data_IF_162191614270
#
_entry.id   IF_162191614270
#
_cell.length_a   1.000
_cell.length_b   1.000
_cell.length_c   1.000
_cell.angle_alpha   90.00
_cell.angle_beta   90.00
_cell.angle_gamma   90.00
#
_symmetry.space_group_name_H-M   'P 1'
#
loop_
_entity.id
_entity.type
_entity.pdbx_description
1 polymer ?
#
# COMPACT_ATOMS: atom_id res chain seq x y z
N UNK A 1 35.02 -6.11 -22.50
CA UNK A 1 34.82 -5.18 -22.09
C UNK A 1 33.66 -4.88 -22.27
N UNK A 2 32.16 -4.73 -21.23
CA UNK A 2 30.59 -4.94 -22.32
C UNK A 2 30.79 -3.82 -23.00
N UNK A 3 30.06 -4.21 -23.84
CA UNK A 3 30.08 -3.22 -24.97
C UNK A 3 28.70 -2.25 -24.97
N UNK A 4 28.86 -0.97 -24.41
CA UNK A 4 27.84 -0.28 -23.92
C UNK A 4 27.16 0.30 -25.24
N UNK A 5 26.04 0.63 -25.36
CA UNK A 5 25.16 0.99 -26.80
C UNK A 5 24.40 2.55 -25.75
N UNK A 6 25.04 3.63 -26.30
CA UNK A 6 23.64 4.26 -25.82
C UNK A 6 22.52 5.03 -26.61
N UNK A 7 21.48 4.87 -25.89
CA UNK A 7 20.63 4.39 -26.98
C UNK A 7 19.59 5.67 -27.84
N UNK A 8 19.33 5.42 -29.29
CA UNK A 8 18.76 6.12 -29.63
C UNK A 8 18.25 6.18 -30.66
N UNK A 9 17.78 6.71 -31.96
CA UNK A 9 16.63 6.27 -32.96
C UNK A 9 17.65 5.50 -33.89
N UNK A 10 18.45 5.44 -33.89
CA UNK A 10 19.62 4.82 -35.00
C UNK A 10 19.93 3.34 -34.06
N UNK A 11 20.68 3.82 -33.01
CA UNK A 11 20.99 2.43 -32.86
C UNK A 11 19.96 1.23 -32.01
N UNK A 12 18.85 1.51 -31.52
CA UNK A 12 17.71 0.83 -31.21
C UNK A 12 17.09 0.03 -32.71
N UNK A 13 16.99 0.65 -33.80
CA UNK A 13 16.36 0.26 -35.04
C UNK A 13 17.82 -0.49 -35.84
N UNK A 14 19.30 -0.48 -35.64
CA UNK A 14 20.25 -1.11 -36.00
C UNK A 14 20.30 -2.22 -34.62
N UNK A 15 19.93 -2.51 -33.48
CA UNK A 15 19.76 -3.39 -32.61
C UNK A 15 19.39 -4.90 -33.32
N UNK A 16 20.86 -5.85 -33.25
CA UNK A 16 21.01 -7.53 -33.60
C UNK A 16 19.85 -7.96 -32.61
N UNK A 17 19.55 -9.10 -33.51
CA UNK A 17 19.09 -9.97 -32.01
C UNK A 17 18.22 -9.80 -30.86
N UNK A 18 17.51 -8.89 -31.42
CA UNK A 18 16.47 -8.48 -30.34
C UNK A 18 14.71 -8.17 -30.91
N UNK A 19 14.30 -9.06 -30.37
CA UNK A 19 12.62 -9.12 -31.09
C UNK A 19 12.55 -7.42 -31.57
N UNK A 20 11.13 -7.25 -32.20
CA UNK A 20 10.52 -5.83 -32.45
C UNK A 20 10.08 -5.15 -32.06
N UNK A 21 9.51 -6.09 -30.92
CA UNK A 21 8.95 -5.60 -29.16
C UNK A 21 9.44 -4.89 -28.30
N UNK A 22 10.50 -5.35 -28.33
CA UNK A 22 11.52 -4.94 -27.61
C UNK A 22 12.13 -3.64 -28.13
N UNK A 23 12.58 -3.00 -29.31
CA UNK A 23 12.95 -2.27 -30.49
C UNK A 23 11.92 -0.93 -29.94
N UNK A 24 10.04 -1.30 -30.60
CA UNK A 24 9.59 -0.54 -30.02
C UNK A 24 9.13 0.06 -28.17
N UNK A 25 9.54 -0.30 -27.64
CA UNK A 25 9.40 -0.36 -26.77
C UNK A 25 10.82 0.70 -26.00
N UNK A 26 11.43 0.35 -26.47
CA UNK A 26 12.76 0.73 -26.29
C UNK A 26 12.90 2.59 -27.41
N UNK A 27 12.36 2.59 -28.25
CA UNK A 27 11.84 3.53 -28.84
C UNK A 27 11.19 4.71 -28.04
N UNK A 28 10.02 3.85 -27.80
CA UNK A 28 8.90 4.77 -26.59
C UNK A 28 9.66 5.71 -25.11
N UNK A 29 10.90 5.04 -24.71
CA UNK A 29 11.69 5.04 -23.45
C UNK A 29 12.67 6.04 -24.30
N UNK A 30 13.01 6.61 -25.29
CA UNK A 30 13.45 7.74 -25.89
C UNK A 30 12.80 9.12 -25.24
N UNK A 31 11.60 8.64 -24.81
CA UNK A 31 10.53 10.01 -24.62
C UNK A 31 10.95 10.44 -22.84
N UNK A 32 11.61 9.72 -22.19
CA UNK A 32 11.71 9.77 -20.58
C UNK A 32 12.61 10.87 -20.99
N UNK A 33 12.87 11.78 -19.53
CA UNK A 33 13.62 12.80 -19.13
C UNK A 33 14.14 12.67 -18.12
N UNK A 34 14.12 11.78 -16.94
CA UNK A 34 14.71 12.09 -15.71
C UNK A 34 15.69 11.13 -15.50
N UNK A 35 16.56 11.07 -14.81
CA UNK A 35 17.72 9.50 -14.39
C UNK A 35 18.26 9.07 -15.95
N UNK A 36 18.66 8.15 -15.43
CA UNK A 36 18.96 6.58 -16.61
C UNK A 36 18.17 5.30 -16.68
N UNK A 37 18.27 4.95 -17.43
CA UNK A 37 17.98 3.39 -17.24
C UNK A 37 18.94 2.60 -18.50
N UNK A 38 19.62 1.25 -17.76
CA UNK A 38 20.21 0.43 -18.53
C UNK A 38 19.65 -0.96 -18.81
N UNK A 39 19.48 -1.06 -19.69
CA UNK A 39 18.93 -3.00 -19.93
C UNK A 39 19.97 -3.48 -20.18
N UNK A 40 20.44 -4.47 -19.30
CA UNK A 40 21.86 -5.67 -19.65
C UNK A 40 21.27 -6.76 -20.57
N UNK A 41 21.65 -7.23 -21.58
CA UNK A 41 20.69 -7.99 -22.80
C UNK A 41 20.97 -9.20 -22.42
N UNK A 42 20.48 -10.19 -22.54
CA UNK A 42 21.01 -11.72 -22.78
C UNK A 42 22.22 -11.86 -22.93
N UNK A 43 22.47 -11.07 -24.04
CA UNK A 43 24.07 -11.39 -25.06
C UNK A 43 25.18 -10.79 -24.65
N UNK A 44 24.86 -9.98 -23.19
CA UNK A 44 25.77 -9.65 -22.29
C UNK A 44 25.87 -7.87 -22.93
N UNK A 45 25.11 -7.21 -24.08
CA UNK A 45 25.37 -6.22 -24.52
C UNK A 45 24.07 -5.46 -23.16
N UNK A 46 25.02 -3.42 -22.94
CA UNK A 46 24.31 -2.94 -22.41
C UNK A 46 23.65 -2.05 -23.28
N UNK A 47 22.34 -1.49 -22.97
CA UNK A 47 21.86 -0.15 -23.54
C UNK A 47 21.30 0.75 -22.96
N UNK A 48 22.07 1.66 -22.73
CA UNK A 48 22.12 2.88 -21.61
C UNK A 48 20.89 4.49 -22.72
N UNK A 49 20.18 4.26 -21.71
CA UNK A 49 19.05 5.66 -21.65
C UNK A 49 19.57 7.14 -20.75
N UNK A 50 20.45 7.80 -20.83
CA UNK A 50 20.77 8.83 -20.25
C UNK A 50 20.03 9.81 -20.34
N UNK A 51 19.98 10.89 -19.84
CA UNK A 51 18.86 11.80 -19.61
C UNK A 51 19.52 13.05 -18.66
N UNK A 52 19.22 14.48 -19.49
CA UNK A 52 19.89 15.33 -18.82
C UNK A 52 19.41 16.21 -17.56
N UNK A 53 18.18 15.45 -17.07
CA UNK A 53 17.86 15.80 -15.82
C UNK A 53 18.25 15.07 -14.95
N UNK A 54 18.48 15.02 -13.54
CA UNK A 54 18.66 14.21 -12.36
C UNK A 54 17.38 13.51 -12.07
N UNK A 55 17.35 12.12 -11.93
CA UNK A 55 16.42 11.15 -11.23
C UNK A 55 17.27 9.59 -10.67
N UNK A 56 16.58 8.77 -11.20
CA UNK A 56 16.65 7.64 -10.44
C UNK A 56 17.87 6.95 -11.33
N UNK A 57 18.48 5.95 -11.09
CA UNK A 57 19.36 5.31 -12.35
C UNK A 57 19.25 3.87 -12.10
N UNK A 58 18.62 3.10 -13.04
CA UNK A 58 17.57 2.07 -12.98
C UNK A 58 18.52 1.01 -13.72
N UNK A 59 18.78 -0.22 -13.65
CA UNK A 59 18.99 -1.27 -14.08
C UNK A 59 18.21 -2.26 -14.07
N UNK A 60 17.95 -2.92 -15.61
CA UNK A 60 17.21 -4.15 -15.42
C UNK A 60 17.92 -4.83 -16.34
N UNK A 61 17.99 -6.35 -16.09
CA UNK A 61 18.12 -6.96 -16.22
C UNK A 61 17.35 -8.25 -17.00
N UNK A 62 17.99 -8.56 -18.41
CA UNK A 62 16.85 -9.04 -19.20
C UNK A 62 17.37 -10.47 -19.40
N UNK A 63 16.06 -11.53 -18.75
CA UNK A 63 16.07 -12.65 -19.25
C UNK A 63 15.42 -13.27 -19.65
N UNK A 64 13.92 -12.78 -20.61
CA UNK A 64 13.30 -13.18 -21.12
C UNK A 64 12.61 -12.06 -22.12
N UNK A 65 12.83 -11.69 -23.35
CA UNK A 65 12.17 -10.68 -24.11
C UNK A 65 10.44 -10.88 -24.10
N UNK A 66 9.68 -12.24 -23.88
CA UNK A 66 8.27 -12.11 -23.19
C UNK A 66 7.76 -10.45 -22.21
N UNK A 67 8.70 -10.16 -21.29
CA UNK A 67 8.66 -9.40 -20.27
C UNK A 67 7.54 -8.31 -21.39
N UNK A 68 8.60 -7.80 -22.01
CA UNK A 68 7.76 -6.58 -23.03
C UNK A 68 6.39 -6.66 -23.59
N UNK A 69 6.40 -7.92 -23.84
CA UNK A 69 5.06 -8.03 -24.36
C UNK A 69 3.80 -8.11 -23.38
N UNK A 70 4.52 -8.36 -22.17
CA UNK A 70 3.13 -8.70 -21.35
C UNK A 70 3.29 -6.92 -20.65
N UNK A 71 4.46 -6.44 -20.48
CA UNK A 71 4.01 -4.60 -20.08
C UNK A 71 3.53 -3.88 -21.20
N UNK A 72 3.62 -4.18 -22.44
CA UNK A 72 2.74 -3.61 -23.70
C UNK A 72 1.27 -4.11 -23.19
N UNK A 73 0.82 -5.31 -22.77
CA UNK A 73 -0.33 -5.80 -23.25
C UNK A 73 -1.22 -5.58 -21.73
N UNK A 74 -0.70 -5.66 -20.60
CA UNK A 74 -1.24 -5.29 -19.10
C UNK A 74 -0.51 -4.27 -18.39
N UNK A 75 0.21 -3.34 -18.83
CA UNK A 75 0.81 -2.08 -18.23
C UNK A 75 1.75 -2.53 -17.02
N UNK A 76 1.65 -2.10 -15.73
CA UNK A 76 1.88 -2.23 -14.55
C UNK A 76 1.83 -3.64 -13.96
N UNK A 77 0.73 -3.95 -13.86
CA UNK A 77 0.09 -5.85 -13.79
C UNK A 77 0.98 -6.43 -15.04
N UNK A 78 1.53 -6.70 -15.74
CA UNK A 78 2.10 -7.09 -16.77
C UNK A 78 3.76 -7.26 -16.58
N UNK A 79 4.07 -5.61 -16.13
CA UNK A 79 5.77 -5.51 -16.04
C UNK A 79 5.74 -6.37 -14.60
N UNK A 80 5.43 -6.67 -13.62
CA UNK A 80 4.97 -7.02 -12.21
C UNK A 80 5.07 -8.62 -12.46
N UNK A 81 4.12 -9.07 -13.38
CA UNK A 81 3.67 -10.39 -13.24
C UNK A 81 5.17 -11.06 -14.22
N UNK A 82 5.79 -10.67 -15.18
CA UNK A 82 7.02 -10.93 -15.61
C UNK A 82 8.29 -11.07 -14.87
N UNK A 83 8.07 -9.81 -13.85
CA UNK A 83 9.24 -10.13 -12.78
C UNK A 83 9.34 -10.70 -11.75
N UNK A 84 7.47 -11.55 -11.32
CA UNK A 84 7.50 -12.30 -10.69
C UNK A 84 7.66 -13.87 -10.99
N UNK A 85 7.33 -13.80 -12.58
CA UNK A 85 8.19 -15.10 -13.26
C UNK A 85 9.59 -15.18 -13.97
N UNK A 86 10.62 -14.53 -13.27
CA UNK A 86 11.95 -14.34 -13.86
C UNK A 86 12.36 -13.81 -14.93
N UNK A 87 11.26 -13.17 -15.79
CA UNK A 87 11.42 -12.73 -17.20
C UNK A 87 12.68 -11.55 -16.80
N UNK A 88 12.97 -10.91 -16.45
CA UNK A 88 13.66 -9.90 -15.36
C UNK A 88 13.94 -9.55 -14.13
N UNK A 89 15.13 -9.21 -14.48
CA UNK A 89 15.91 -8.73 -12.61
C UNK A 89 16.43 -7.38 -12.54
N UNK A 90 16.65 -6.96 -11.47
CA UNK A 90 17.31 -5.72 -11.08
C UNK A 90 18.01 -5.76 -9.88
N UNK A 91 19.41 -5.55 -9.56
CA UNK A 91 19.91 -5.23 -8.21
C UNK A 91 19.32 -4.26 -7.16
N UNK A 92 18.60 -3.37 -8.14
CA UNK A 92 17.15 -2.63 -7.11
C UNK A 92 15.97 -2.43 -7.63
N UNK A 93 15.38 -2.94 -7.28
CA UNK A 93 13.68 -3.24 -8.05
C UNK A 93 13.12 -1.66 -7.41
N UNK A 94 13.02 -0.84 -6.22
CA UNK A 94 12.91 0.88 -6.59
C UNK A 94 13.45 1.41 -6.95
N UNK A 95 15.01 1.56 -7.37
CA UNK A 95 15.44 2.25 -8.22
C UNK A 95 14.54 2.65 -9.70
N UNK A 96 14.18 1.27 -10.32
CA UNK A 96 13.55 0.98 -11.28
C UNK A 96 12.19 1.03 -11.79
N UNK A 97 10.96 1.21 -10.04
CA UNK A 97 10.09 1.92 -10.12
C UNK A 97 9.81 3.01 -9.81
N UNK A 98 10.77 3.92 -8.86
CA UNK A 98 11.45 5.39 -9.00
C UNK A 98 11.46 5.63 -10.59
N UNK A 99 12.76 5.25 -11.38
CA UNK A 99 12.34 5.46 -12.73
C UNK A 99 11.28 5.72 -13.83
N UNK A 100 10.32 4.34 -13.45
CA UNK A 100 9.13 4.77 -13.81
C UNK A 100 8.29 5.72 -13.52
N UNK A 101 8.28 5.75 -12.52
CA UNK A 101 7.24 6.84 -11.34
C UNK A 101 7.13 8.10 -12.61
N UNK A 102 9.02 8.22 -11.88
CA UNK A 102 9.53 9.71 -12.09
C UNK A 102 8.90 10.30 -13.85
N UNK A 103 9.03 9.12 -15.09
CA UNK A 103 9.03 9.69 -16.41
C UNK A 103 7.63 8.92 -16.83
N UNK A 104 6.62 8.31 -15.34
CA UNK A 104 5.20 8.40 -15.97
C UNK A 104 4.61 8.83 -17.24
N UNK A 105 4.60 10.29 -17.62
CA UNK A 105 3.82 10.63 -18.47
C UNK A 105 4.48 10.51 -19.84
N UNK A 106 5.84 10.78 -19.58
CA UNK A 106 6.60 9.88 -20.82
C UNK A 106 6.23 8.50 -21.27
N UNK A 107 6.67 8.20 -20.75
CA UNK A 107 6.40 6.11 -20.57
C UNK A 107 5.34 5.82 -20.63
N UNK A 108 4.01 6.74 -20.50
CA UNK A 108 2.49 6.18 -19.91
C UNK A 108 1.96 5.58 -21.14
N UNK A 109 2.39 5.42 -22.59
CA UNK A 109 1.85 4.66 -23.39
C UNK A 109 2.39 2.98 -22.84
N UNK A 110 3.53 2.70 -22.31
CA UNK A 110 3.80 1.78 -21.98
C UNK A 110 3.28 1.31 -20.85
N UNK A 111 2.86 1.99 -19.74
CA UNK A 111 2.26 1.79 -18.54
C UNK A 111 0.85 1.23 -18.40
N UNK A 112 -0.07 1.93 -19.83
CA UNK A 112 -0.98 1.68 -19.76
C UNK A 112 -1.86 0.44 -20.31
N UNK A 113 -0.93 -0.88 -20.60
CA UNK A 113 -1.74 -1.81 -21.73
C UNK A 113 -2.50 -1.41 -22.96
N UNK A 114 -2.75 -2.65 -22.81
CA UNK A 114 -3.76 -2.49 -24.61
C UNK A 114 -5.14 -2.83 -23.95
N UNK A 115 -5.81 -1.77 -24.90
CA UNK A 115 -7.51 -2.00 -24.44
C UNK A 115 -8.45 -3.25 -23.87
N UNK A 116 -8.22 -4.12 -24.40
CA UNK A 116 -9.03 -5.60 -24.18
C UNK A 116 -8.38 -6.31 -22.89
N UNK A 117 -6.96 -6.40 -22.94
CA UNK A 117 -6.56 -6.79 -21.62
C UNK A 117 -6.97 -5.79 -20.54
N UNK A 118 -7.09 -4.24 -20.57
CA UNK A 118 -7.79 -3.39 -19.35
C UNK A 118 -8.73 -3.63 -19.10
N UNK A 119 -9.75 -4.27 -20.40
CA UNK A 119 -11.36 -4.35 -20.10
C UNK A 119 -11.29 -5.41 -19.38
N UNK A 120 -10.75 -6.09 -19.69
CA UNK A 120 -10.33 -7.76 -19.21
C UNK A 120 -10.42 -7.88 -17.72
N UNK A 121 -9.17 -7.45 -17.52
CA UNK A 121 -8.61 -6.97 -16.07
C UNK A 121 -9.95 -6.61 -14.91
N UNK A 122 -10.57 -5.30 -15.11
CA UNK A 122 -11.36 -4.41 -14.71
C UNK A 122 -12.80 -5.40 -14.71
N UNK A 123 -13.30 -6.36 -16.09
CA UNK A 123 -14.56 -6.97 -15.59
C UNK A 123 -14.16 -8.17 -14.79
N UNK A 124 -12.91 -8.71 -14.71
CA UNK A 124 -12.65 -9.58 -13.95
C UNK A 124 -12.55 -9.20 -12.54
N UNK A 125 -12.11 -7.90 -11.80
CA UNK A 125 -12.19 -7.43 -10.66
C UNK A 125 -13.33 -6.85 -10.25
N UNK A 126 -14.52 -6.39 -11.35
CA UNK A 126 -15.65 -6.31 -10.81
C UNK A 126 -16.85 -7.24 -10.80
N UNK A 127 -16.05 -8.85 -10.68
CA UNK A 127 -17.00 -10.13 -10.25
C UNK A 127 -16.17 -10.54 -9.52
N UNK A 128 -14.70 -10.54 -9.03
CA UNK A 128 -13.87 -11.34 -7.71
C UNK A 128 -14.04 -10.42 -6.79
N UNK A 129 -13.85 -9.21 -7.08
CA UNK A 129 -13.79 -8.33 -5.68
C UNK A 129 -14.57 -6.98 -5.29
N UNK A 130 -16.18 -7.33 -5.18
CA UNK A 130 -16.64 -6.72 -4.70
C UNK A 130 -16.71 -7.17 -2.85
N UNK A 131 -16.42 -5.54 -2.68
CA UNK A 131 -16.52 -5.56 -0.94
C UNK A 131 -17.89 -5.85 -0.45
N UNK A 132 -19.17 -6.57 -0.40
CA UNK A 132 -19.79 -7.12 -0.23
C UNK A 132 -19.37 -7.69 1.31
N UNK A 133 -20.57 -7.77 2.30
CA UNK A 133 -20.13 -8.51 3.65
C UNK A 133 -19.21 -9.68 3.58
N UNK A 134 -19.26 -10.29 2.96
CA UNK A 134 -19.25 -11.95 2.07
C UNK A 134 -17.50 -11.39 1.60
N UNK A 135 -17.69 -10.32 0.08
CA UNK A 135 -16.33 -9.98 -0.72
C UNK A 135 -15.69 -9.59 0.54
N UNK A 136 -15.73 -8.68 1.45
CA UNK A 136 -14.85 -7.98 2.53
C UNK A 136 -14.36 -8.94 3.14
N UNK A 137 -15.05 -10.18 4.00
CA UNK A 137 -14.64 -11.38 4.53
C UNK A 137 -13.93 -12.08 3.75
N UNK A 138 -13.75 -12.51 2.71
CA UNK A 138 -13.22 -13.34 1.27
C UNK A 138 -11.99 -12.41 1.22
N UNK A 139 -11.89 -11.61 0.65
CA UNK A 139 -10.53 -10.17 0.19
C UNK A 139 -9.45 -10.23 1.68
N UNK A 140 -9.90 -9.84 3.12
CA UNK A 140 -9.29 -10.09 3.87
C UNK A 140 -9.11 -10.92 4.48
N UNK A 141 -9.53 -12.04 4.41
CA UNK A 141 -9.05 -13.49 4.25
C UNK A 141 -7.83 -13.99 3.84
N UNK A 142 -8.23 -13.73 1.83
CA UNK A 142 -6.76 -13.68 1.23
C UNK A 142 -5.90 -13.32 1.45
N UNK A 143 -5.85 -12.20 2.25
CA UNK A 143 -4.60 -11.17 2.24
C UNK A 143 -3.90 -11.94 3.82
N UNK A 144 -4.58 -11.84 5.06
CA UNK A 144 -4.37 -12.10 5.98
C UNK A 144 -4.20 -13.90 6.71
N UNK A 145 -4.85 -14.65 5.42
CA UNK A 145 -4.52 -16.04 5.38
C UNK A 145 -2.97 -16.38 5.07
N UNK A 146 -2.01 -15.57 5.66
CA UNK A 146 -0.47 -15.69 4.96
C UNK A 146 -0.29 -16.25 6.64
N UNK A 147 -0.74 -16.40 7.91
CA UNK A 147 -0.52 -16.86 8.93
C UNK A 147 0.41 -15.40 9.87
N UNK A 148 0.30 -15.52 11.29
CA UNK A 148 0.81 -14.78 12.11
C UNK A 148 1.57 -14.65 12.06
N UNK A 149 2.14 -16.56 11.84
CA UNK A 149 3.84 -16.68 12.05
C UNK A 149 4.39 -15.82 10.90
N UNK A 150 4.02 -15.87 9.38
CA UNK A 150 4.55 -14.68 8.55
C UNK A 150 4.96 -13.60 8.76
N UNK A 151 3.62 -13.09 9.71
CA UNK A 151 4.03 -11.30 9.59
C UNK A 151 4.70 -11.15 10.91
N UNK A 152 5.13 -11.79 12.04
CA UNK A 152 5.74 -12.09 13.11
C UNK A 152 7.54 -11.68 12.56
N UNK A 153 7.37 -12.71 11.40
CA UNK A 153 9.14 -12.79 11.08
C UNK A 153 9.58 -11.50 10.39
N UNK A 154 8.60 -10.11 9.97
CA UNK A 154 9.11 -9.11 9.51
C UNK A 154 8.62 -8.38 9.72
N UNK A 155 7.65 -8.08 10.28
CA UNK A 155 6.59 -6.61 11.54
C UNK A 155 7.63 -6.59 12.55
N UNK A 156 7.90 -5.01 13.18
CA UNK A 156 8.17 -4.35 14.41
C UNK A 156 7.55 -5.62 15.62
N UNK A 157 7.78 -5.84 16.68
CA UNK A 157 7.60 -6.56 17.77
C UNK A 157 6.54 -5.66 18.00
N UNK A 158 5.94 -4.50 17.53
CA UNK A 158 4.17 -4.55 17.99
C UNK A 158 2.74 -4.79 17.00
N UNK A 159 3.49 -5.60 16.08
CA UNK A 159 2.89 -6.56 14.75
C UNK A 159 2.08 -4.76 14.04
N UNK A 160 2.59 -3.96 13.58
CA UNK A 160 1.43 -2.64 13.46
C UNK A 160 2.24 -2.84 11.39
N UNK A 161 0.92 -3.05 11.30
CA UNK A 161 0.91 -3.22 9.74
C UNK A 161 0.35 -2.45 9.13
N UNK A 162 0.74 -0.69 9.33
CA UNK A 162 0.48 0.26 9.04
C UNK A 162 1.89 1.36 8.91
N UNK A 163 1.89 2.42 7.93
CA UNK A 163 2.61 3.55 7.89
C UNK A 163 3.17 4.08 9.40
N UNK A 164 4.29 3.67 9.74
CA UNK A 164 4.94 4.29 11.17
C UNK A 164 5.36 6.00 11.05
N UNK A 165 5.32 7.08 12.00
CA UNK A 165 5.70 8.62 11.87
C UNK A 165 7.03 7.94 12.30
N UNK A 166 7.56 8.87 11.72
CA UNK A 166 9.77 9.61 12.28
C UNK A 166 9.23 10.66 12.34
N UNK A 167 9.22 10.39 13.66
CA UNK A 167 9.48 12.53 14.16
C UNK A 167 10.50 12.93 13.84
N UNK A 168 11.90 11.87 14.08
CA UNK A 168 13.21 12.18 13.64
C UNK A 168 13.67 10.69 13.49
N UNK A 169 14.85 11.27 12.37
CA UNK A 169 15.22 10.29 11.57
C UNK A 169 15.85 8.78 12.41
N UNK A 170 16.28 9.25 14.09
CA UNK A 170 16.56 8.65 15.11
C UNK A 170 16.21 7.29 15.06
N UNK A 171 14.60 7.43 15.54
CA UNK A 171 13.39 6.21 15.92
C UNK A 171 13.57 4.89 15.10
N UNK A 172 13.59 4.00 15.87
CA UNK A 172 13.68 2.75 15.46
C UNK A 172 11.69 2.27 14.66
N UNK A 173 11.23 1.36 14.01
CA UNK A 173 10.19 1.37 13.06
C UNK A 173 9.28 1.47 14.43
N UNK A 174 9.97 0.58 15.71
CA UNK A 174 8.53 0.40 16.95
C UNK A 174 8.54 1.64 17.47
N UNK A 175 9.42 2.59 17.39
CA UNK A 175 9.49 3.60 18.35
C UNK A 175 7.85 4.49 17.22
N UNK A 176 8.16 4.84 16.25
CA UNK A 176 7.67 5.24 15.02
C UNK A 176 6.48 4.79 15.04
N UNK A 177 6.40 3.57 15.30
CA UNK A 177 4.69 2.96 15.40
C UNK A 177 4.28 3.35 16.22
N UNK A 178 4.97 3.96 17.43
CA UNK A 178 4.11 4.16 19.19
C UNK A 178 3.86 5.39 18.82
N UNK A 179 4.96 6.27 18.05
CA UNK A 179 4.56 7.94 17.88
C UNK A 179 3.17 7.94 16.87
N UNK A 180 3.05 7.30 15.96
CA UNK A 180 1.65 7.06 15.19
C UNK A 180 0.57 7.03 16.16
N UNK A 181 0.70 5.59 17.21
CA UNK A 181 -0.39 5.51 17.67
C UNK A 181 -1.06 7.02 18.98
N UNK A 182 0.39 7.49 19.37
CA UNK A 182 0.49 8.73 20.24
C UNK A 182 -0.66 9.68 19.80
N UNK A 183 0.09 9.98 18.17
CA UNK A 183 -0.85 10.88 17.22
C UNK A 183 -2.09 10.87 17.40
N UNK A 184 -2.74 9.79 17.25
CA UNK A 184 -3.78 9.16 17.09
C UNK A 184 -4.87 9.34 18.07
N UNK A 185 -4.08 9.09 19.46
CA UNK A 185 -4.34 9.69 20.57
C UNK A 185 -5.17 10.96 20.77
N UNK A 186 -3.93 11.71 20.64
CA UNK A 186 -4.26 12.93 20.86
C UNK A 186 -5.17 13.84 19.73
N UNK A 187 -5.63 13.43 18.73
CA UNK A 187 -6.13 13.64 17.92
C UNK A 187 -7.68 13.39 18.26
N UNK A 188 -7.87 12.61 19.17
CA UNK A 188 -9.21 11.65 19.85
C UNK A 188 -9.19 13.05 21.15
N UNK A 189 -8.39 13.53 21.65
CA UNK A 189 -8.34 13.66 23.02
C UNK A 189 -8.44 12.22 24.58
N UNK A 190 -7.63 11.50 23.75
CA UNK A 190 -7.69 10.50 24.76
C UNK A 190 -6.87 10.29 26.02
N UNK A 191 -7.78 10.06 26.72
CA UNK A 191 -7.57 10.12 28.24
C UNK A 191 -8.19 8.85 29.16
N UNK A 192 -7.87 8.81 30.61
CA UNK A 192 -8.22 7.83 31.70
C UNK A 192 -9.92 7.67 31.44
N UNK A 193 -10.49 8.65 31.61
CA UNK A 193 -12.10 8.69 31.37
C UNK A 193 -12.80 7.77 29.69
N UNK A 194 -12.01 7.91 28.56
CA UNK A 194 -12.52 8.08 27.28
C UNK A 194 -12.91 6.78 26.72
N UNK A 195 -13.88 6.42 26.48
CA UNK A 195 -14.36 5.52 25.38
C UNK A 195 -14.00 4.84 24.43
N UNK A 196 -13.54 4.78 23.32
CA UNK A 196 -12.55 4.88 22.13
C UNK A 196 -13.50 3.58 21.00
N UNK A 197 -13.73 3.63 20.49
CA UNK A 197 -13.56 3.15 19.01
C UNK A 197 -12.62 2.73 18.07
N UNK A 198 -12.35 1.72 18.35
CA UNK A 198 -10.95 0.91 16.89
C UNK A 198 -11.56 0.35 15.95
N UNK A 199 -11.41 1.01 14.71
CA UNK A 199 -12.39 0.24 13.49
C UNK A 199 -11.44 -0.37 12.64
N UNK A 200 -11.66 -1.77 12.33
CA UNK A 200 -9.99 -2.01 11.84
C UNK A 200 -8.99 -2.78 12.96
N UNK A 201 -8.96 -3.45 13.97
CA UNK A 201 -7.90 -3.29 14.89
C UNK A 201 -6.58 -4.03 14.57
N UNK A 202 -7.06 -5.00 13.70
CA UNK A 202 -5.43 -5.91 13.55
C UNK A 202 -5.12 -6.59 14.19
N UNK A 203 -3.77 -6.63 14.88
CA UNK A 203 -3.45 -7.84 15.92
C UNK A 203 -3.01 -6.62 17.14
N UNK A 204 -4.05 -5.64 17.04
CA UNK A 204 -4.43 -4.57 19.10
C UNK A 204 -3.33 -3.56 19.35
N UNK A 205 -2.27 -2.90 18.15
CA UNK A 205 -1.34 -2.58 18.41
C UNK A 205 -1.64 -1.07 19.18
N UNK A 206 -2.49 -0.74 18.65
CA UNK A 206 -3.42 1.09 18.26
C UNK A 206 -4.28 0.47 20.35
N UNK A 207 -4.95 -0.39 20.11
CA UNK A 207 -5.41 -0.94 21.07
C UNK A 207 -4.62 -0.92 22.62
N UNK A 208 -3.60 -1.34 22.45
CA UNK A 208 -2.73 -1.69 23.88
C UNK A 208 -2.27 -0.11 23.68
N UNK A 209 -1.45 0.78 22.98
CA UNK A 209 -1.15 1.61 23.45
C UNK A 209 -2.12 2.91 24.32
N UNK A 210 -3.31 2.73 24.09
CA UNK A 210 -4.41 3.77 24.34
C UNK A 210 -4.48 3.39 25.95
N UNK A 211 -4.81 2.02 25.94
CA UNK A 211 -5.27 1.10 27.00
C UNK A 211 -4.07 1.99 28.45
N UNK A 212 -3.13 1.43 27.55
CA UNK A 212 -1.57 1.55 28.38
C UNK A 212 -1.07 2.93 28.65
N UNK A 213 -1.19 3.81 27.57
CA UNK A 213 -0.37 5.08 27.68
C UNK A 213 -1.74 6.27 28.26
N UNK A 214 -2.64 5.94 27.70
CA UNK A 214 -3.56 7.11 28.18
C UNK A 214 -4.85 6.69 29.14
N UNK A 215 -5.10 5.09 29.61
CA UNK A 215 -5.85 4.68 30.47
C UNK A 215 -7.03 4.50 29.82
N UNK A 216 -7.47 4.55 28.85
CA UNK A 216 -8.83 4.47 27.94
C UNK A 216 -9.15 3.11 27.59
N UNK A 217 -10.46 3.24 27.55
CA UNK A 217 -11.60 2.12 27.08
C UNK A 217 -11.33 2.01 26.06
N UNK A 218 -11.06 0.86 25.12
CA UNK A 218 -11.13 0.42 23.79
C UNK A 218 -12.16 -0.37 23.14
N UNK A 219 -12.93 -0.70 22.68
CA UNK A 219 -13.68 -1.65 22.43
C UNK A 219 -13.20 -1.89 20.20
N UNK A 220 -12.99 -2.39 20.36
CA UNK A 220 -12.37 -2.99 18.82
C UNK A 220 -12.99 -4.20 17.79
N UNK A 221 -13.31 -3.88 16.90
CA UNK A 221 -13.51 -4.30 15.69
C UNK A 221 -12.55 -5.00 14.79
N UNK A 222 -13.58 -5.98 14.11
CA UNK A 222 -11.93 -6.79 13.23
C UNK A 222 -13.20 -8.18 12.34
N UNK A 223 -12.94 -8.33 11.43
CA UNK A 223 -13.52 -9.62 10.85
C UNK A 223 -12.62 -10.45 10.68
N UNK A 224 -11.65 -10.45 11.38
CA UNK A 224 -10.30 -11.88 11.37
C UNK A 224 -10.39 -12.25 12.07
N UNK A 225 -10.93 -13.47 12.40
CA UNK A 225 -10.90 -14.34 13.04
C UNK A 225 -9.41 -14.69 13.86
N UNK A 226 -8.44 -14.89 12.92
CA UNK A 226 -6.90 -14.82 13.79
C UNK A 226 -6.30 -13.41 13.90
N UNK A 227 -6.78 -12.49 14.01
CA UNK A 227 -6.26 -11.07 14.54
C UNK A 227 -7.21 -11.05 15.47
N UNK A 228 -8.30 -11.23 15.78
CA UNK A 228 -9.29 -11.35 17.22
C UNK A 228 -8.79 -12.07 18.00
N UNK A 229 -8.17 -13.44 17.69
CA UNK A 229 -7.53 -14.46 18.25
C UNK A 229 -6.52 -14.13 19.27
N UNK A 230 -5.23 -13.26 18.09
CA UNK A 230 -3.99 -12.52 18.22
C UNK A 230 -4.47 -11.38 19.21
N UNK A 231 -5.17 -10.46 19.22
CA UNK A 231 -5.04 -9.48 19.84
C UNK A 231 -5.75 -9.61 21.40
N UNK A 232 -6.51 -11.07 21.63
CA UNK A 232 -7.33 -11.05 23.17
C UNK A 232 -5.99 -11.65 23.55
N UNK A 233 -5.26 -12.81 23.07
CA UNK A 233 -4.57 -13.23 23.54
C UNK A 233 -2.95 -11.99 24.01
N UNK A 234 -2.83 -11.14 23.29
CA UNK A 234 -2.39 -10.22 23.69
C UNK A 234 -2.30 -9.58 24.34
N UNK A 235 -4.10 -8.76 24.44
CA UNK A 235 -4.38 -8.29 25.89
C UNK A 235 -4.28 -8.88 27.24
N UNK A 236 -4.55 -10.20 27.13
CA UNK A 236 -4.35 -10.95 28.13
C UNK A 236 -3.19 -10.82 28.96
N UNK A 237 -2.34 -11.43 28.26
CA UNK A 237 -0.63 -11.00 28.23
C UNK A 237 -0.51 -10.09 28.96
N UNK A 238 -0.62 -8.63 28.86
CA UNK A 238 -0.49 -7.18 29.21
C UNK A 238 -1.75 -7.06 30.51
N UNK A 239 -2.50 -7.70 30.92
CA UNK A 239 -3.25 -7.52 32.05
C UNK A 239 -4.27 -6.39 31.35
N UNK A 240 -4.29 -6.20 30.02
CA UNK A 240 -5.39 -5.15 29.76
C UNK A 240 -6.77 -5.83 29.58
N UNK A 241 -6.92 -6.76 29.86
CA UNK A 241 -8.57 -7.47 29.15
C UNK A 241 -9.91 -6.39 30.04
N UNK A 242 -9.64 -5.96 31.43
CA UNK A 242 -10.56 -5.05 32.54
C UNK A 242 -10.89 -3.58 30.96
N UNK A 243 -10.20 -2.97 30.17
CA UNK A 243 -10.14 -2.19 29.20
C UNK A 243 -10.29 -2.08 28.14
N UNK A 244 -9.89 -2.91 27.34
CA UNK A 244 -10.18 -3.94 25.72
C UNK A 244 -10.93 -4.93 25.61
N UNK A 245 -12.06 -4.50 24.84
CA UNK A 245 -12.93 -5.61 24.29
C UNK A 245 -12.69 -5.66 22.63
N UNK A 246 -11.83 -7.08 22.56
CA UNK A 246 -11.81 -7.44 21.32
C UNK A 246 -13.34 -8.02 20.26
N UNK A 247 -13.96 -7.75 19.56
CA UNK A 247 -15.48 -8.20 19.00
C UNK A 247 -14.68 -8.43 17.30
N UNK A 248 -15.21 -9.76 17.24
CA UNK A 248 -15.54 -10.46 15.45
C UNK A 248 -16.77 -9.80 15.59
N UNK A 249 -16.53 -8.74 14.81
CA UNK A 249 -17.94 -7.80 14.48
C UNK A 249 -17.74 -7.22 13.27
N UNK A 250 -18.67 -7.17 12.08
CA UNK A 250 -18.58 -6.08 11.26
C UNK A 250 -18.88 -4.78 11.62
N UNK A 251 -18.34 -3.66 10.76
CA UNK A 251 -18.70 -2.53 11.43
C UNK A 251 -19.81 -1.70 10.97
N UNK A 252 -20.23 -2.46 10.14
CA UNK A 252 -21.44 -1.51 9.39
C UNK A 252 -23.06 -2.05 10.80
N UNK A 253 -22.48 -3.26 11.84
CA UNK A 253 -23.60 -3.69 12.06
C UNK A 253 -23.30 -3.51 13.64
N UNK A 254 -22.08 -2.78 14.13
CA UNK A 254 -21.84 -1.75 15.45
C UNK A 254 -22.90 -1.07 15.67
N UNK A 255 -22.97 -0.90 16.95
CA UNK A 255 -23.94 0.03 17.69
C UNK A 255 -23.01 0.41 19.12
N UNK A 256 -23.50 2.16 18.92
CA UNK A 256 -22.44 2.17 20.67
C UNK A 256 -22.00 3.76 20.13
N UNK A 257 -22.27 4.53 20.83
CA UNK A 257 -21.16 6.32 20.78
C UNK A 257 -20.29 6.25 22.14
N UNK A 258 -19.33 6.56 21.57
CA UNK A 258 -17.65 7.04 21.98
C UNK A 258 -17.00 8.48 21.81
N UNK A 259 -16.70 8.94 22.62
CA UNK A 259 -15.77 10.04 23.24
C UNK A 259 -14.70 10.01 21.82
N UNK A 260 -13.96 8.82 21.36
CA UNK A 260 -13.25 9.01 20.22
C UNK A 260 -13.62 7.42 19.46
N UNK A 261 -13.42 7.61 18.14
CA UNK A 261 -13.29 6.44 17.16
C UNK A 261 -11.78 7.14 16.18
N UNK A 262 -11.22 5.47 16.38
CA UNK A 262 -10.12 5.61 15.67
C UNK A 262 -10.22 4.52 14.56
N UNK A 263 -9.48 5.05 13.31
CA UNK A 263 -9.68 3.84 12.07
C UNK A 263 -8.15 4.01 11.17
N UNK A 264 -7.30 2.56 11.14
CA UNK A 264 -5.57 2.87 10.84
C UNK A 264 -5.77 2.30 9.77
N UNK A 265 -5.96 2.43 8.50
CA UNK A 265 -5.65 1.89 7.15
C UNK A 265 -6.40 0.69 6.98
N UNK A 266 -7.78 0.79 7.78
CA UNK A 266 -8.74 0.35 7.00
C UNK A 266 -9.75 0.61 6.17
N UNK A 267 -9.88 2.16 5.63
CA UNK A 267 -11.13 2.47 5.07
C UNK A 267 -10.39 1.98 3.33
N UNK A 268 -9.10 1.98 3.19
CA UNK A 268 -9.12 1.41 1.86
C UNK A 268 -9.41 0.10 1.50
N UNK A 269 -9.96 -0.74 2.24
CA UNK A 269 -10.74 -2.08 2.28
C UNK A 269 -12.01 -1.84 1.95
N UNK A 270 -12.58 -0.76 2.52
CA UNK A 270 -13.96 -0.40 2.01
C UNK A 270 -15.01 -0.94 1.01
N UNK A 271 -14.33 -0.01 -0.18
CA UNK A 271 -14.45 -0.09 -1.47
C UNK A 271 -15.27 1.28 -2.02
N UNK A 272 -15.05 2.11 -3.30
CA UNK A 272 -15.77 3.21 -3.12
C UNK A 272 -17.59 2.95 -3.16
N UNK A 273 -17.86 2.46 -3.33
CA UNK A 273 -19.61 2.17 -3.21
C UNK A 273 -19.84 2.07 -2.22
N UNK A 274 -19.27 1.59 -1.51
CA UNK A 274 -19.56 1.79 0.68
C UNK A 274 -19.04 3.17 0.95
N UNK A 275 -18.14 4.11 1.14
CA UNK A 275 -17.92 4.91 1.73
C UNK A 275 -18.66 5.99 2.17
N UNK A 276 -19.98 6.27 1.68
CA UNK A 276 -21.14 7.14 2.58
C UNK A 276 -21.60 6.03 3.66
N UNK A 277 -21.61 5.04 3.96
CA UNK A 277 -22.19 4.12 4.58
C UNK A 277 -20.74 4.28 5.81
N UNK A 278 -19.75 4.16 5.63
CA UNK A 278 -18.50 4.20 6.54
C UNK A 278 -18.08 5.35 7.53
N UNK A 279 -18.20 6.84 5.94
CA UNK A 279 -18.40 7.93 7.17
C UNK A 279 -19.72 7.60 7.97
N UNK A 280 -21.02 7.55 7.66
CA UNK A 280 -22.17 8.05 8.67
C UNK A 280 -21.85 7.11 9.35
N UNK A 281 -21.36 6.00 9.82
CA UNK A 281 -21.01 4.49 10.88
C UNK A 281 -20.14 5.45 12.09
N UNK A 282 -19.19 6.15 11.26
CA UNK A 282 -18.07 7.40 11.80
C UNK A 282 -19.09 8.43 12.92
N UNK A 283 -19.84 9.16 12.01
CA UNK A 283 -20.76 9.84 12.97
C UNK A 283 -21.74 9.54 13.63
N UNK A 284 -22.55 8.13 13.26
CA UNK A 284 -23.43 7.58 14.59
C UNK A 284 -22.47 7.42 15.67
N UNK A 285 -21.05 6.34 15.27
CA UNK A 285 -20.78 6.31 16.44
C UNK A 285 -19.75 7.55 17.29
N UNK A 286 -20.18 8.03 17.21
CA UNK A 286 -19.47 9.50 17.54
C UNK A 286 -20.39 10.33 18.80
N UNK A 287 -20.31 10.72 20.25
CA UNK A 287 -21.01 11.27 21.17
C UNK A 287 -20.74 12.77 20.33
N UNK A 288 -21.99 13.81 20.72
CA UNK A 288 -21.42 15.04 20.33
C UNK A 288 -20.57 16.43 20.40
N UNK A 289 -19.89 15.64 21.46
CA UNK A 289 -18.27 16.07 21.62
C UNK A 289 -17.10 15.69 20.90
N UNK A 290 -17.65 13.86 20.66
CA UNK A 290 -16.65 12.76 20.14
C UNK A 290 -15.68 13.38 19.18
N UNK A 291 -14.51 13.30 18.76
CA UNK A 291 -13.45 12.96 17.95
C UNK A 291 -13.50 12.34 16.99
N UNK A 292 -13.54 12.01 15.28
CA UNK A 292 -12.38 10.62 15.22
C UNK A 292 -10.88 11.29 14.52
N UNK A 293 -10.28 9.73 14.75
CA UNK A 293 -8.80 9.94 13.91
C UNK A 293 -8.64 9.19 12.66
N UNK A 294 -8.58 9.24 11.67
CA UNK A 294 -8.63 8.48 10.76
C UNK A 294 -7.27 8.17 9.86
N UNK A 295 -6.70 7.79 9.77
CA UNK A 295 -5.28 6.73 8.96
C UNK A 295 -5.95 6.54 7.45
N UNK A 296 -5.50 6.92 6.13
CA UNK A 296 -6.12 7.31 5.53
C UNK A 296 -4.68 7.28 4.75
N UNK A 297 -5.24 6.11 3.51
CA UNK A 297 -3.95 6.41 2.11
C UNK A 297 -4.31 7.11 0.81
N UNK A 298 -4.04 8.11 0.75
CA UNK A 298 -4.39 8.93 -0.42
C UNK A 298 -3.44 9.07 -1.68
N UNK A 299 -4.63 9.05 -2.75
CA UNK A 299 -3.85 9.24 -4.07
C UNK A 299 -4.75 10.42 -5.02
N UNK A 300 -3.19 11.30 -5.79
CA UNK A 300 -3.02 12.76 -6.14
C UNK A 300 -4.39 12.46 -6.79
N UNK A 301 -5.06 13.84 -6.71
CA UNK A 301 -6.83 14.21 -7.38
C UNK A 301 -6.80 13.95 -8.79
N UNK A 302 -5.33 14.34 -9.64
CA UNK A 302 -5.40 14.43 -10.69
C UNK A 302 -5.35 13.30 -11.48
N UNK A 303 -5.10 12.20 -10.60
CA UNK A 303 -4.32 10.61 -10.75
C UNK A 303 -6.11 9.72 -10.66
N UNK A 304 -6.78 10.19 -9.73
CA UNK A 304 -8.01 9.96 -9.14
C UNK A 304 -8.76 8.78 -9.93
N UNK A 305 -9.01 10.15 -11.02
CA UNK A 305 -10.27 9.72 -12.01
C UNK A 305 -9.81 8.72 -12.90
N UNK A 306 -8.67 8.61 -13.20
CA UNK A 306 -7.79 7.54 -14.34
C UNK A 306 -7.71 6.00 -13.44
N UNK A 307 -7.01 6.05 -11.75
CA UNK A 307 -6.96 5.01 -10.57
C UNK A 307 -8.18 4.07 -10.74
N UNK A 308 -9.25 4.95 -10.43
CA UNK A 308 -10.65 4.43 -9.72
C UNK A 308 -11.40 3.73 -11.49
N UNK A 309 -10.59 3.87 -12.14
CA UNK A 309 -11.77 2.91 -13.77
C UNK A 309 -10.13 1.78 -13.77
N UNK A 310 -9.06 1.62 -13.35
CA UNK A 310 -8.39 0.55 -13.06
C UNK A 310 -7.99 -0.16 -12.46
N UNK A 311 -7.06 -1.47 -12.49
CA UNK A 311 -6.72 -2.86 -11.82
C UNK A 311 -5.62 -2.51 -12.03
N UNK A 312 -4.96 -2.25 -10.44
CA UNK A 312 -3.48 -2.07 -10.21
C UNK A 312 -2.18 -3.35 -10.37
N UNK A 313 -1.42 -3.16 -9.84
CA UNK A 313 -0.82 -4.47 -9.22
C UNK A 313 -1.35 -5.32 -7.70
N UNK A 314 -1.66 -3.59 -6.92
CA UNK A 314 -1.85 -4.22 -5.86
C UNK A 314 -3.41 -4.77 -5.44
N UNK A 315 -4.27 -4.00 -6.32
CA UNK A 315 -5.49 -4.23 -5.99
C UNK A 315 -5.60 -5.68 -6.74
N UNK A 316 -4.50 -5.96 -7.73
CA UNK A 316 -4.38 -7.76 -8.40
C UNK A 316 -3.85 -8.69 -7.27
N UNK A 317 -2.89 -8.47 -6.68
CA UNK A 317 -2.43 -9.23 -6.44
C UNK A 317 -2.22 -9.32 -4.47
N UNK A 318 -2.72 -8.35 -4.27
CA UNK A 318 -2.22 -7.80 -2.42
C UNK A 318 -3.20 -7.61 -1.63
N UNK A 319 -4.45 -6.62 -2.08
CA UNK A 319 -5.82 -6.14 -1.67
C UNK A 319 -6.21 -6.09 -2.40
N UNK A 320 -7.58 -6.98 -3.07
CA UNK A 320 -8.62 -7.27 -3.97
C UNK A 320 -9.29 -6.62 -3.66
N UNK A 321 -10.11 -5.97 -4.03
CA UNK A 321 -11.35 -4.34 -3.56
C UNK A 321 -10.25 -3.90 -3.46
N UNK A 322 -9.57 -3.09 -3.25
CA UNK A 322 -8.83 -1.97 -2.16
C UNK A 322 -8.69 -1.01 -3.33
N UNK A 323 -9.22 -0.32 -2.39
CA UNK A 323 -9.08 1.61 -3.51
C UNK A 323 -8.97 2.68 -2.40
N UNK A 324 -7.85 3.15 -2.96
CA UNK A 324 -7.38 4.68 -2.49
C UNK A 324 -8.16 5.86 -2.84
N UNK A 325 -8.73 6.57 -2.18
CA UNK A 325 -9.76 8.02 -2.24
C UNK A 325 -8.47 8.90 -2.56
N UNK A 326 -8.81 10.23 -3.49
CA UNK A 326 -8.13 11.50 -3.31
C UNK A 326 -8.63 12.26 -2.43
N UNK A 327 -7.77 13.10 -1.31
CA UNK A 327 -8.04 14.24 -0.96
C UNK A 327 -9.65 14.97 -0.92
N UNK A 328 -9.79 15.00 -2.42
CA UNK A 328 -11.38 15.88 -2.48
C UNK A 328 -12.30 15.05 -2.26
N UNK A 329 -12.59 13.76 -2.45
CA UNK A 329 -13.40 12.85 -2.98
C UNK A 329 -13.64 12.46 -1.02
N UNK A 330 -12.46 12.36 -0.18
CA UNK A 330 -12.90 12.28 1.24
C UNK A 330 -13.46 13.62 1.46
N UNK A 331 -13.52 14.78 1.39
CA UNK A 331 -13.66 16.09 1.86
C UNK A 331 -15.00 15.78 1.22
N UNK A 332 -15.24 15.18 -0.03
CA UNK A 332 -17.07 15.61 -0.51
C UNK A 332 -17.92 14.62 0.28
N UNK A 333 -17.19 13.38 1.10
CA UNK A 333 -17.76 12.22 1.80
C UNK A 333 -17.77 12.94 3.23
N UNK A 334 -16.63 13.23 4.20
CA UNK A 334 -16.89 14.27 5.23
C UNK A 334 -18.14 15.33 5.51
N UNK A 335 -18.48 15.95 4.49
CA UNK A 335 -19.51 16.86 4.30
C UNK A 335 -20.76 16.11 3.94
N UNK A 336 -20.92 15.38 2.89
CA UNK A 336 -21.82 14.53 3.23
C UNK A 336 -22.46 13.54 4.07
N UNK A 337 -21.68 13.21 5.16
CA UNK A 337 -22.03 12.38 6.17
C UNK A 337 -21.90 13.39 7.35
N UNK A 338 -22.13 14.47 7.30
CA UNK A 338 -22.20 15.46 8.61
C UNK A 338 -21.20 15.79 9.50
N UNK A 339 -19.65 15.28 8.87
CA UNK A 339 -18.75 15.61 9.55
C UNK A 339 -17.76 17.08 9.42
N UNK A 340 -17.24 17.68 10.20
CA UNK A 340 -16.00 18.59 10.15
C UNK A 340 -15.09 18.14 9.80
N UNK A 341 -13.95 18.05 8.71
CA UNK A 341 -12.37 18.29 8.85
C UNK A 341 -11.76 18.86 9.92
N UNK A 342 -11.26 18.83 10.61
CA UNK A 342 -10.57 19.66 11.52
C UNK A 342 -8.96 19.72 11.40
N UNK A 343 -8.82 18.95 10.53
CA UNK A 343 -7.37 19.38 10.31
C UNK A 343 -6.68 17.72 9.30
N UNK A 344 -5.61 17.80 8.84
CA UNK A 344 -4.66 16.55 8.43
C UNK A 344 -3.37 16.77 8.42
N UNK A 345 -2.39 15.84 8.82
CA UNK A 345 -0.89 15.62 8.95
C UNK A 345 -0.54 14.75 8.15
N UNK A 346 0.28 14.75 6.97
CA UNK A 346 0.62 14.02 5.87
C UNK A 346 1.77 13.29 5.95
N UNK A 347 2.36 12.28 6.22
CA UNK A 347 3.87 11.64 5.97
C UNK A 347 3.73 10.85 5.37
N UNK A 348 3.52 10.73 3.96
CA UNK A 348 4.36 9.88 2.93
C UNK A 348 5.53 9.77 2.61
N UNK A 349 6.03 10.11 3.29
CA UNK A 349 7.59 10.22 3.12
C UNK A 349 8.17 9.01 4.23
N UNK A 350 7.63 9.51 5.54
CA UNK A 350 7.71 7.97 6.14
C UNK A 350 7.09 6.62 6.06
N UNK A 351 5.68 6.49 5.10
CA UNK A 351 5.40 5.17 4.81
C UNK A 351 6.38 4.97 3.99
N UNK A 352 7.14 5.60 2.60
CA UNK A 352 8.11 4.95 1.66
C UNK A 352 9.12 4.71 2.66
N UNK A 353 9.60 5.10 3.94
CA UNK A 353 11.20 4.78 5.18
C UNK A 353 10.22 3.26 5.79
N UNK A 354 9.05 3.53 6.31
CA UNK A 354 8.13 2.04 6.46
C UNK A 354 8.84 0.76 5.64
N UNK A 355 7.82 1.16 4.18
CA UNK A 355 7.94 -0.15 3.18
C UNK A 355 9.70 -0.58 3.48
N UNK A 356 10.84 0.71 3.21
CA UNK A 356 11.92 0.00 3.10
C UNK A 356 12.31 -0.54 4.10
N UNK A 357 11.70 -0.52 5.37
CA UNK A 357 12.40 -1.12 6.70
C UNK A 357 11.72 -2.59 6.42
N UNK A 358 10.56 -2.24 6.25
CA UNK A 358 10.00 -4.08 6.02
C UNK A 358 10.52 -4.71 4.93
N UNK A 359 11.14 -3.92 3.57
CA UNK A 359 11.65 -4.80 2.68
C UNK A 359 12.68 -5.47 3.40
N UNK A 360 13.58 -4.99 4.19
CA UNK A 360 15.08 -5.25 4.65
C UNK A 360 14.63 -5.83 5.74
N UNK A 361 13.23 -6.24 6.32
CA UNK A 361 12.91 -7.65 7.41
C UNK A 361 13.15 -8.71 6.81
N UNK A 362 11.73 -8.44 5.65
CA UNK A 362 11.33 -9.53 5.09
C UNK A 362 12.66 -10.25 4.55
N UNK A 363 13.18 -9.32 3.47
CA UNK A 363 14.29 -10.49 3.21
C UNK A 363 15.36 -11.05 4.08
N UNK A 364 15.78 -10.02 5.26
CA UNK A 364 16.69 -10.75 6.07
C UNK A 364 15.86 -12.10 7.11
N UNK A 365 14.66 -12.13 6.94
CA UNK A 365 14.28 -12.98 7.69
C UNK A 365 13.77 -14.26 6.29
N UNK A 366 14.24 -14.37 5.02
CA UNK A 366 13.49 -14.82 4.28
C UNK A 366 13.61 -16.44 4.13
N UNK A 367 15.19 -17.19 4.81
CA UNK A 367 14.93 -17.91 4.83
C UNK A 367 13.92 -18.95 6.23
N UNK A 368 13.41 -18.03 6.93
CA UNK A 368 13.02 -18.50 8.28
C UNK A 368 11.22 -18.63 7.35
N UNK A 369 11.09 -17.48 6.49
CA UNK A 369 9.68 -17.66 5.42
C UNK A 369 9.42 -18.39 4.51
N UNK A 370 10.31 -18.70 4.10
CA UNK A 370 10.70 -20.35 2.97
C UNK A 370 10.12 -21.36 3.74
N UNK A 371 10.09 -21.63 5.14
CA UNK A 371 10.13 -22.93 5.92
C UNK A 371 8.63 -23.03 6.02
N UNK A 372 8.14 -21.62 6.19
CA UNK A 372 6.49 -21.66 6.20
C UNK A 372 6.30 -21.79 5.06
N UNK A 373 6.56 -22.61 3.77
CA UNK A 373 6.04 -22.97 2.63
C UNK A 373 6.18 -21.84 1.15
N UNK A 374 6.59 -20.63 1.52
CA UNK A 374 6.31 -19.13 0.58
C UNK A 374 7.39 -20.08 -0.15
N UNK A 375 7.61 -19.92 -1.88
CA UNK A 375 8.27 -20.01 -2.81
C UNK A 375 8.90 -18.48 -3.54
N UNK A 376 9.74 -18.68 -3.96
CA UNK A 376 10.19 -17.95 -4.99
C UNK A 376 9.51 -17.04 -6.12
N UNK A 377 8.48 -17.12 -6.49
CA UNK A 377 7.47 -16.30 -7.01
C UNK A 377 6.98 -15.28 -6.13
N UNK A 378 6.65 -15.73 -4.92
CA UNK A 378 5.70 -15.35 -4.12
C UNK A 378 6.89 -14.34 -2.79
N UNK A 379 8.27 -14.43 -2.97
CA UNK A 379 9.14 -13.58 -2.57
C UNK A 379 9.40 -12.06 -3.76
N UNK A 380 9.75 -12.69 -4.55
CA UNK A 380 9.69 -11.38 -5.81
C UNK A 380 8.14 -11.06 -5.96
N UNK A 381 7.53 -11.14 -5.58
CA UNK A 381 5.83 -10.73 -5.61
C UNK A 381 5.74 -9.91 -4.34
N UNK A 382 6.12 -10.41 -3.04
CA UNK A 382 6.41 -9.24 -2.13
C UNK A 382 7.46 -8.09 -2.15
N UNK A 383 8.51 -8.52 -2.62
CA UNK A 383 9.59 -8.11 -2.92
C UNK A 383 8.66 -6.30 -3.68
N UNK A 384 8.39 -6.64 -4.69
CA UNK A 384 7.55 -6.30 -5.80
C UNK A 384 6.57 -5.02 -5.10
N UNK A 385 5.82 -5.60 -4.81
CA UNK A 385 4.77 -4.82 -3.46
C UNK A 385 5.36 -3.85 -2.84
N UNK A 386 5.93 -4.16 -1.73
CA UNK A 386 6.90 -3.47 -0.90
C UNK A 386 8.08 -1.90 -2.32
N UNK A 387 8.36 -2.41 -2.44
CA UNK A 387 9.22 -1.09 -3.88
C UNK A 387 8.41 -0.41 -4.51
N UNK A 388 7.00 -1.49 -5.13
CA UNK A 388 5.85 -0.40 -5.28
C UNK A 388 5.64 0.79 -4.81
N UNK A 389 5.08 0.36 -3.32
CA UNK A 389 4.47 1.23 -2.34
C UNK A 389 5.58 2.35 -2.12
N UNK A 390 7.33 1.77 -1.75
CA UNK A 390 7.94 2.90 -1.70
C UNK A 390 8.35 3.96 -2.60
N UNK A 391 8.29 3.65 -3.71
CA UNK A 391 8.72 4.27 -5.17
C UNK A 391 7.28 5.31 -5.13
N UNK A 392 6.05 4.56 -4.77
CA UNK A 392 4.62 5.90 -4.80
C UNK A 392 4.58 7.15 -3.99
N UNK A 393 5.14 6.12 -2.88
CA UNK A 393 5.30 7.08 -1.47
C UNK A 393 5.87 8.20 -1.56
N UNK A 394 7.38 8.09 -1.98
CA UNK A 394 8.56 8.74 -2.56
C UNK A 394 8.12 9.87 -3.67
N UNK A 395 7.80 9.46 -4.48
CA UNK A 395 7.13 10.10 -5.99
C UNK A 395 5.97 10.96 -5.75
N UNK A 396 5.76 10.99 -4.35
CA UNK A 396 4.62 12.06 -3.92
C UNK A 396 2.74 11.58 -5.02
N UNK A 397 2.96 10.62 -5.42
CA UNK A 397 1.76 10.21 -5.95
C UNK A 397 0.65 9.36 -5.31
N UNK A 398 1.65 9.10 -4.16
CA UNK A 398 0.39 8.57 -3.00
C UNK A 398 0.82 9.17 -1.95
N UNK A 399 -0.01 9.41 -0.83
CA UNK A 399 0.45 9.71 0.27
C UNK A 399 -0.76 9.02 1.69
N UNK A 400 -0.04 9.20 3.01
CA UNK A 400 -1.06 8.91 4.23
C UNK A 400 -0.99 10.04 4.81
N UNK A 401 -2.49 10.07 5.62
CA UNK A 401 -2.66 11.52 6.51
C UNK A 401 -3.47 10.77 7.41
N UNK A 402 -3.44 11.50 8.86
CA UNK A 402 -3.73 11.05 10.02
C UNK A 402 -4.85 12.53 9.75
N UNK A 403 -6.00 12.34 9.32
CA UNK A 403 -7.41 12.85 9.40
C UNK A 403 -7.91 13.24 10.80
N UNK A 404 -8.46 14.40 11.17
CA UNK A 404 -9.01 14.64 12.56
C UNK A 404 -10.30 15.16 12.17
N UNK A 405 -11.73 14.50 12.72
CA UNK A 405 -12.53 15.13 12.62
C UNK A 405 -13.59 14.82 13.69
N UNK A 406 -14.90 15.33 13.45
CA UNK A 406 -15.62 15.61 14.90
C UNK A 406 -17.34 16.30 14.27
N UNK A 407 -18.10 15.90 15.27
CA UNK A 407 -19.56 16.35 14.42
C UNK A 407 -19.72 18.11 14.61
N UNK A 408 -20.39 18.25 13.17
CA UNK A 408 -20.86 19.50 12.70
C UNK A 408 -21.72 20.00 14.05
#
# INVERSE_FOLDING_TARGET
>A
MTDTITASTHSIRTLKNVPASFRIACLALLNTRKGSLVFLLPDGRRLKFDHEQSGPDAVVEVHDYAFVKRALAGGDVGFAEAYMDGEWSTPDLTEVLRFFSANFEAAGRLAVGGAVVRWANMVRHLFSSRNTREGAKKNIKAHYDLGNDFYSLWLDPSMTYSSAVFENPNLSLEQAQQAKYRNICDRIDAGPSSEILEIGCGWGGFAEYAAKQRGAKVTCLTISPSQRNYAMARMQREGLGERVEIRLEDYRDHRGTYDGVASIEMFEAVGESYWPSYFAKIFESLKDSGKAALQIITIDDDLFPRYRKRVDFIQRHIFPGGMLPSEKALKDQFQTAGLRHDGVTYFGQDYARTCREWSRAFNGAWDQIAKLGFDEPFRRMWNFYLSYCEAGFEGGRINVGQFQLSKR
#
